data_IF_430611161652
#
_entry.id   IF_430611161652
#
_cell.length_a   1.000
_cell.length_b   1.000
_cell.length_c   1.000
_cell.angle_alpha   90.00
_cell.angle_beta   90.00
_cell.angle_gamma   90.00
#
_symmetry.space_group_name_H-M   'P 1'
#
loop_
_entity.id
_entity.type
_entity.pdbx_description
1 polymer ?
#
# COMPACT_ATOMS: atom_id res chain seq x y z
N UNK A 1 -20.39 -76.06 -24.64
CA UNK A 1 -19.81 -76.81 -23.52
C UNK A 1 -20.10 -75.11 -22.24
N UNK A 2 -19.97 -75.78 -21.01
CA UNK A 2 -20.20 -75.05 -19.85
C UNK A 2 -20.48 -73.50 -20.14
N UNK A 3 -21.01 -73.06 -19.40
CA UNK A 3 -20.99 -72.53 -17.48
C UNK A 3 -19.91 -71.73 -16.99
N UNK A 4 -20.20 -70.56 -16.53
CA UNK A 4 -20.92 -69.64 -15.69
C UNK A 4 -20.04 -69.05 -14.53
N UNK A 5 -20.81 -68.34 -13.79
CA UNK A 5 -21.20 -67.84 -12.72
C UNK A 5 -20.15 -66.50 -12.57
N UNK A 6 -21.11 -65.43 -11.75
CA UNK A 6 -20.53 -64.04 -10.81
C UNK A 6 -20.14 -64.70 -10.05
N UNK A 7 -19.46 -63.30 -9.31
CA UNK A 7 -19.13 -63.19 -7.74
C UNK A 7 -17.84 -62.27 -7.56
N UNK A 8 -18.29 -60.56 -7.27
CA UNK A 8 -18.18 -60.15 -5.91
C UNK A 8 -16.98 -59.80 -5.12
N UNK A 9 -16.64 -58.17 -4.88
CA UNK A 9 -16.46 -57.81 -3.75
C UNK A 9 -14.90 -57.84 -3.62
N UNK A 10 -13.98 -57.28 -3.63
CA UNK A 10 -12.78 -57.31 -2.63
C UNK A 10 -12.55 -55.43 -2.22
N UNK A 11 -12.97 -55.31 -1.38
CA UNK A 11 -11.95 -53.69 -0.26
C UNK A 11 -10.68 -54.03 -0.10
N UNK A 12 -9.79 -52.92 -0.69
CA UNK A 12 -8.57 -52.86 -0.03
C UNK A 12 -8.58 -51.50 0.49
N UNK A 13 -8.25 -51.26 1.62
CA UNK A 13 -7.99 -50.03 2.54
C UNK A 13 -6.29 -49.72 2.19
N UNK A 14 -6.09 -48.67 1.75
CA UNK A 14 -4.38 -48.42 1.63
C UNK A 14 -4.20 -47.81 2.97
N UNK A 15 -3.70 -48.77 4.04
CA UNK A 15 -2.67 -48.94 5.51
C UNK A 15 -1.74 -48.02 4.86
N UNK A 16 -1.68 -46.69 5.77
CA UNK A 16 -0.37 -45.89 6.00
C UNK A 16 0.75 -47.09 6.11
N UNK A 17 1.89 -46.59 5.36
CA UNK A 17 3.10 -47.12 5.61
C UNK A 17 3.99 -45.22 6.09
N UNK A 18 4.34 -45.59 7.23
CA UNK A 18 5.28 -44.51 7.80
C UNK A 18 6.28 -45.38 8.32
N UNK A 19 7.82 -44.64 7.39
CA UNK A 19 8.88 -45.13 8.50
C UNK A 19 9.19 -44.89 9.35
N UNK A 20 9.82 -45.56 10.36
CA UNK A 20 9.89 -44.75 11.83
C UNK A 20 11.72 -44.45 11.60
N UNK A 21 11.26 -43.05 13.26
CA UNK A 21 12.07 -42.49 13.62
C UNK A 21 13.38 -42.24 13.08
N UNK A 22 13.36 -40.19 13.02
CA UNK A 22 14.46 -40.26 13.85
C UNK A 22 14.12 -38.97 14.92
N UNK A 23 14.40 -39.51 16.11
CA UNK A 23 13.99 -38.79 17.23
C UNK A 23 15.25 -37.72 17.49
N UNK A 24 14.82 -36.36 17.11
CA UNK A 24 15.59 -35.61 17.72
C UNK A 24 14.49 -34.22 18.17
N UNK A 25 14.86 -33.77 19.24
CA UNK A 25 14.19 -32.84 19.98
C UNK A 25 13.67 -31.78 19.34
N UNK A 26 12.46 -31.47 19.08
CA UNK A 26 11.65 -30.11 18.22
C UNK A 26 11.59 -29.23 19.79
N UNK A 27 12.57 -28.76 20.37
CA UNK A 27 12.47 -27.56 20.60
C UNK A 27 11.29 -26.52 19.66
N UNK A 28 10.06 -26.70 20.19
CA UNK A 28 9.07 -25.43 19.84
C UNK A 28 10.10 -24.39 19.51
N UNK A 29 10.29 -23.68 17.92
CA UNK A 29 10.70 -22.52 17.86
C UNK A 29 9.37 -21.90 18.34
N UNK A 30 9.22 -21.21 19.20
CA UNK A 30 8.63 -20.08 20.13
C UNK A 30 8.09 -18.77 18.47
N UNK A 31 6.73 -19.38 18.28
CA UNK A 31 6.31 -18.30 16.98
C UNK A 31 6.71 -16.77 17.36
N UNK A 32 7.28 -16.21 16.38
CA UNK A 32 7.45 -15.12 16.58
C UNK A 32 6.21 -14.10 17.09
N UNK A 33 5.94 -13.73 18.21
CA UNK A 33 4.70 -13.01 18.78
C UNK A 33 4.37 -11.91 17.96
N UNK A 34 3.21 -11.99 17.11
CA UNK A 34 2.83 -10.80 16.41
C UNK A 34 3.54 -9.21 16.91
N UNK A 35 3.86 -8.60 16.35
CA UNK A 35 3.79 -7.08 16.69
C UNK A 35 2.68 -6.70 17.35
N UNK A 36 2.40 -6.42 18.99
CA UNK A 36 1.39 -5.82 19.00
C UNK A 36 1.20 -4.36 18.99
N UNK A 37 0.27 -4.66 18.18
CA UNK A 37 -0.99 -3.42 17.75
C UNK A 37 -1.22 -2.63 19.35
N UNK A 38 -0.13 -1.48 19.28
CA UNK A 38 -0.19 -0.71 20.13
C UNK A 38 -1.55 0.35 19.72
N UNK A 39 -3.05 0.25 20.12
CA UNK A 39 -3.77 1.46 19.36
C UNK A 39 -3.58 2.30 20.61
N UNK A 40 -3.34 3.35 20.59
CA UNK A 40 -3.45 4.64 21.76
C UNK A 40 -4.73 5.02 22.26
N UNK A 41 -4.70 4.47 23.62
CA UNK A 41 -5.93 4.49 24.56
C UNK A 41 -6.36 6.02 24.18
N UNK A 42 -5.58 7.40 23.86
CA UNK A 42 -6.26 8.17 23.50
C UNK A 42 -7.30 8.96 22.50
N UNK A 43 -7.22 7.25 21.86
CA UNK A 43 -8.06 6.95 20.51
C UNK A 43 -10.01 6.71 21.12
N UNK A 44 -9.81 5.88 22.57
CA UNK A 44 -10.90 5.26 22.86
C UNK A 44 -11.03 6.28 24.63
N UNK A 45 -12.18 7.26 24.48
CA UNK A 45 -12.81 7.85 25.47
C UNK A 45 -12.25 9.63 26.01
N UNK A 46 -12.96 10.26 25.40
CA UNK A 46 -13.79 11.13 26.33
C UNK A 46 -14.79 11.93 25.77
N UNK A 47 -16.08 11.28 26.46
CA UNK A 47 -17.09 11.93 25.49
C UNK A 47 -17.07 13.05 26.89
N UNK A 48 -17.41 14.10 26.47
CA UNK A 48 -17.95 15.59 27.02
C UNK A 48 -19.33 15.57 27.34
N UNK A 49 -19.85 15.58 28.69
CA UNK A 49 -21.17 15.65 28.89
C UNK A 49 -21.66 16.93 28.44
N UNK A 50 -22.87 16.89 27.55
CA UNK A 50 -23.39 18.07 27.03
C UNK A 50 -24.38 18.72 28.05
N UNK A 51 -24.24 20.02 28.20
CA UNK A 51 -24.98 21.13 29.00
C UNK A 51 -25.25 22.23 27.61
N UNK A 52 -26.23 22.45 27.09
CA UNK A 52 -26.23 23.57 26.37
C UNK A 52 -26.49 23.41 24.76
N UNK A 53 -27.94 24.14 24.30
CA UNK A 53 -28.42 24.62 23.31
C UNK A 53 -27.95 23.62 21.57
N UNK A 54 -28.71 23.54 20.78
CA UNK A 54 -29.12 23.17 19.52
C UNK A 54 -27.79 23.55 18.43
N UNK A 55 -27.42 25.14 18.96
CA UNK A 55 -26.33 25.17 17.82
C UNK A 55 -24.85 24.18 18.47
N UNK A 56 -24.58 23.94 19.15
CA UNK A 56 -24.00 23.14 19.73
C UNK A 56 -23.64 21.77 19.75
N UNK A 57 -24.75 20.90 19.28
CA UNK A 57 -25.31 19.47 18.59
C UNK A 57 -24.82 19.87 17.44
N UNK A 58 -24.79 20.54 16.48
CA UNK A 58 -24.39 20.55 14.89
C UNK A 58 -23.10 20.87 14.72
N UNK A 59 -22.72 21.94 15.80
CA UNK A 59 -20.97 21.71 15.68
C UNK A 59 -20.29 20.38 16.45
N UNK A 60 -21.07 19.48 16.95
CA UNK A 60 -20.20 18.29 17.85
C UNK A 60 -20.52 17.46 16.26
N UNK A 61 -21.71 17.21 16.03
CA UNK A 61 -22.11 16.73 14.88
C UNK A 61 -21.36 16.69 13.43
N UNK A 62 -21.00 18.00 13.25
CA UNK A 62 -19.84 18.19 12.27
C UNK A 62 -18.64 17.79 12.81
N UNK A 63 -17.90 17.71 13.89
CA UNK A 63 -16.63 17.54 14.28
C UNK A 63 -16.83 16.49 14.40
N UNK A 64 -18.02 15.36 14.90
CA UNK A 64 -17.57 13.93 15.09
C UNK A 64 -17.67 13.40 13.32
N UNK A 65 -18.56 14.09 12.64
CA UNK A 65 -18.37 13.67 11.30
C UNK A 65 -17.04 13.79 10.05
N UNK A 66 -16.51 14.98 10.55
CA UNK A 66 -15.02 15.17 10.17
C UNK A 66 -13.83 14.20 10.77
N UNK A 67 -13.96 14.06 12.09
CA UNK A 67 -12.96 12.98 12.57
C UNK A 67 -13.14 11.46 12.18
N UNK A 68 -14.29 11.40 11.84
CA UNK A 68 -14.83 10.05 11.50
C UNK A 68 -14.50 9.90 9.59
N UNK A 69 -14.16 10.91 9.01
CA UNK A 69 -13.64 10.91 7.61
C UNK A 69 -12.57 10.67 7.49
N UNK A 70 -11.67 11.91 8.45
CA UNK A 70 -10.25 11.43 8.94
C UNK A 70 -9.67 10.36 9.24
N UNK A 71 -10.85 9.63 9.87
CA UNK A 71 -10.02 7.89 10.41
C UNK A 71 -10.24 7.08 9.41
N UNK A 72 -11.12 7.52 8.49
CA UNK A 72 -11.53 6.19 7.50
C UNK A 72 -10.23 6.61 6.36
N UNK A 73 -10.11 7.74 6.19
CA UNK A 73 -8.32 8.05 4.89
C UNK A 73 -7.19 7.64 6.07
N UNK A 74 -7.11 8.06 7.17
CA UNK A 74 -5.98 6.94 7.50
C UNK A 74 -5.84 5.54 7.38
N UNK A 75 -6.89 5.19 7.67
CA UNK A 75 -7.23 3.32 7.62
C UNK A 75 -7.09 2.91 6.04
N UNK A 76 -7.37 3.78 5.01
CA UNK A 76 -7.71 3.80 3.55
C UNK A 76 -5.94 3.79 3.35
N UNK A 77 -5.23 5.03 3.82
CA UNK A 77 -3.66 4.77 3.76
C UNK A 77 -3.15 3.56 3.88
N UNK A 78 -3.52 3.27 5.01
CA UNK A 78 -3.00 1.48 5.27
C UNK A 78 -3.14 0.54 4.94
N UNK A 79 -4.42 0.37 4.21
CA UNK A 79 -4.85 -0.34 3.45
C UNK A 79 -4.12 0.02 2.31
N UNK A 80 -3.84 1.14 1.57
CA UNK A 80 -2.89 1.04 0.38
C UNK A 80 -1.15 0.54 0.15
N UNK A 81 -0.70 0.90 1.59
CA UNK A 81 0.44 -0.06 2.12
C UNK A 81 0.41 -1.46 1.85
N UNK A 82 -0.54 -2.15 2.92
CA UNK A 82 -0.70 -3.39 2.94
C UNK A 82 -0.85 -3.78 1.34
N UNK A 83 -1.60 -3.63 0.06
CA UNK A 83 -2.38 -3.94 -0.38
C UNK A 83 -1.78 -3.47 -2.04
N UNK A 84 -0.64 -2.80 -1.69
CA UNK A 84 1.15 -2.30 -2.79
C UNK A 84 0.71 -1.66 -3.54
N UNK A 85 -0.46 -0.43 -3.33
CA UNK A 85 -0.97 0.50 -4.25
C UNK A 85 0.10 1.63 -4.12
N UNK A 86 0.08 1.99 -2.50
CA UNK A 86 1.12 3.02 -2.19
C UNK A 86 2.79 3.01 -3.08
N UNK A 87 3.26 1.20 -2.92
CA UNK A 87 4.29 0.97 -3.73
C UNK A 87 4.35 0.94 -5.03
N UNK A 88 3.00 0.83 -5.64
CA UNK A 88 3.05 1.40 -7.13
C UNK A 88 3.35 2.64 -7.06
N UNK A 89 2.33 3.89 -6.34
CA UNK A 89 2.73 5.43 -6.74
C UNK A 89 4.34 5.43 -6.58
N UNK A 90 5.15 4.60 -5.50
CA UNK A 90 6.69 4.95 -5.26
C UNK A 90 7.14 4.39 -6.50
N UNK A 91 7.02 3.36 -7.01
CA UNK A 91 7.57 2.90 -7.83
C UNK A 91 7.19 3.93 -9.80
N UNK A 92 5.76 4.78 -9.58
CA UNK A 92 5.75 5.08 -10.81
C UNK A 92 6.19 7.14 -10.89
N UNK A 93 6.44 7.38 -9.69
CA UNK A 93 7.38 8.48 -8.96
C UNK A 93 9.24 8.20 -9.37
N UNK A 94 9.77 6.76 -9.03
CA UNK A 94 11.03 6.50 -9.44
C UNK A 94 11.11 6.03 -11.14
N UNK A 95 10.00 6.24 -11.61
CA UNK A 95 10.26 6.08 -13.17
C UNK A 95 9.95 7.40 -13.67
N UNK A 96 9.24 7.95 -13.05
CA UNK A 96 9.26 9.66 -13.71
C UNK A 96 10.30 10.42 -13.48
N UNK A 97 11.30 9.98 -12.38
CA UNK A 97 12.47 10.87 -11.71
C UNK A 97 13.20 10.48 -13.28
N UNK A 98 13.66 9.13 -13.48
CA UNK A 98 14.34 8.37 -14.44
C UNK A 98 13.85 9.17 -15.96
N UNK A 99 12.92 9.19 -15.96
CA UNK A 99 11.80 10.23 -17.41
C UNK A 99 12.46 11.36 -17.65
N UNK A 100 12.45 12.39 -16.51
CA UNK A 100 13.08 13.54 -16.36
C UNK A 100 14.00 13.85 -16.48
N UNK A 101 14.88 12.80 -15.98
CA UNK A 101 16.36 12.88 -16.20
C UNK A 101 16.60 12.79 -17.64
N UNK A 102 15.97 12.32 -18.51
CA UNK A 102 16.26 11.86 -19.79
C UNK A 102 15.92 13.24 -20.44
N UNK A 103 14.75 13.58 -20.31
CA UNK A 103 14.29 14.65 -20.72
C UNK A 103 15.19 16.09 -20.48
N UNK A 104 15.97 16.15 -19.44
CA UNK A 104 16.41 17.28 -19.70
C UNK A 104 17.83 17.24 -20.31
N UNK A 105 18.23 15.93 -20.58
CA UNK A 105 20.08 15.57 -20.83
C UNK A 105 19.46 16.01 -22.45
N UNK A 106 18.56 15.53 -23.07
CA UNK A 106 18.22 15.54 -24.51
C UNK A 106 17.71 17.17 -24.68
N UNK A 107 17.10 17.69 -23.85
CA UNK A 107 17.13 18.90 -24.43
C UNK A 107 18.72 20.10 -24.19
N UNK A 108 19.32 19.41 -23.49
CA UNK A 108 21.15 20.26 -22.97
C UNK A 108 21.60 19.52 -24.14
N UNK A 109 21.09 18.51 -25.08
CA UNK A 109 22.21 17.59 -26.15
C UNK A 109 23.86 17.45 -25.25
N UNK A 110 23.00 16.85 -24.13
CA UNK A 110 24.34 16.14 -23.06
C UNK A 110 24.19 14.62 -22.91
N UNK A 111 24.77 13.51 -23.11
CA UNK A 111 24.51 12.35 -22.65
C UNK A 111 24.80 12.25 -21.09
N UNK A 112 25.32 13.25 -20.35
CA UNK A 112 25.35 12.88 -18.81
C UNK A 112 25.45 14.12 -18.45
N UNK A 113 24.68 14.07 -16.96
CA UNK A 113 24.71 15.51 -16.42
C UNK A 113 26.51 15.45 -15.54
N UNK A 114 26.95 16.62 -14.87
CA UNK A 114 28.07 16.93 -14.26
C UNK A 114 27.56 16.12 -12.42
N UNK A 115 28.34 15.05 -11.94
CA UNK A 115 28.60 14.86 -10.47
C UNK A 115 27.94 15.82 -9.55
N UNK A 116 28.14 17.18 -9.75
CA UNK A 116 27.38 18.75 -9.07
C UNK A 116 25.91 19.19 -9.41
N UNK A 117 25.67 18.33 -11.18
CA UNK A 117 24.21 18.87 -11.28
C UNK A 117 23.40 17.78 -11.20
N UNK A 118 24.18 16.65 -10.93
CA UNK A 118 23.14 15.32 -10.89
C UNK A 118 22.64 15.23 -9.23
N UNK A 119 23.58 15.53 -8.60
CA UNK A 119 23.17 16.02 -7.01
C UNK A 119 22.19 16.64 -6.58
N UNK A 120 22.28 17.86 -7.29
CA UNK A 120 21.52 18.58 -7.62
C UNK A 120 19.95 18.60 -8.13
N UNK A 121 19.88 17.94 -9.11
CA UNK A 121 18.51 17.13 -10.23
C UNK A 121 18.06 15.97 -8.79
N UNK A 122 18.82 15.15 -8.18
CA UNK A 122 18.31 14.33 -7.34
C UNK A 122 17.79 15.05 -6.07
N UNK A 123 18.38 16.09 -5.46
CA UNK A 123 17.82 17.06 -4.40
C UNK A 123 16.78 17.42 -4.43
N UNK A 124 16.45 18.44 -6.36
CA UNK A 124 15.06 18.80 -6.43
C UNK A 124 13.98 17.63 -6.33
N UNK A 125 14.76 16.52 -7.37
CA UNK A 125 13.57 15.32 -7.76
C UNK A 125 12.84 14.71 -6.51
N UNK A 126 13.94 14.61 -5.63
CA UNK A 126 13.44 13.72 -4.36
C UNK A 126 12.62 14.65 -3.61
N UNK A 127 12.93 16.29 -3.59
CA UNK A 127 11.91 16.87 -2.63
C UNK A 127 10.26 16.79 -3.37
N UNK A 128 10.44 17.26 -5.14
CA UNK A 128 9.30 17.33 -5.34
C UNK A 128 8.16 15.92 -5.55
N UNK A 129 9.23 15.07 -5.95
CA UNK A 129 8.53 13.70 -5.66
C UNK A 129 7.84 12.80 -4.19
N UNK A 130 8.21 13.65 -3.47
CA UNK A 130 7.92 13.38 -2.15
C UNK A 130 6.59 14.36 -1.48
N UNK A 131 6.99 15.48 -1.76
CA UNK A 131 5.13 16.10 -1.98
C UNK A 131 4.48 15.45 -3.27
N UNK A 132 4.60 15.11 -4.17
CA UNK A 132 3.62 14.50 -5.07
C UNK A 132 2.95 12.97 -4.35
N UNK A 133 3.96 12.43 -4.24
CA UNK A 133 3.78 11.03 -3.13
C UNK A 133 2.74 11.09 -2.03
N UNK A 134 2.85 12.78 -1.23
CA UNK A 134 1.81 12.39 -0.43
C UNK A 134 0.96 13.01 -0.56
N UNK A 135 0.90 14.21 -1.55
CA UNK A 135 -0.54 14.43 -2.49
C UNK A 135 -1.20 13.07 -3.08
N UNK A 136 -0.64 12.60 -3.76
CA UNK A 136 -1.18 11.48 -4.54
C UNK A 136 -1.84 10.34 -3.65
N UNK A 137 -1.25 9.80 -2.90
CA UNK A 137 -1.59 8.61 -1.67
C UNK A 137 -2.65 9.55 -1.04
N UNK A 138 -2.57 11.02 -0.40
CA UNK A 138 -4.15 11.71 0.40
C UNK A 138 -5.44 11.27 -0.46
N UNK A 139 -5.15 11.66 -1.75
CA UNK A 139 -6.45 12.18 -2.80
C UNK A 139 -6.74 10.98 -3.04
N UNK A 140 -5.51 9.78 -3.58
CA UNK A 140 -6.59 8.41 -3.80
C UNK A 140 -7.50 7.98 -2.32
N UNK A 141 -6.60 7.73 -1.26
CA UNK A 141 -7.30 7.86 0.32
C UNK A 141 -8.81 8.57 -0.03
N UNK A 142 -8.43 9.58 -0.28
CA UNK A 142 -9.70 10.45 0.28
C UNK A 142 -10.88 10.48 -0.55
N UNK A 143 -10.71 9.92 -1.79
CA UNK A 143 -11.86 9.58 -2.98
C UNK A 143 -12.48 8.02 -2.38
N UNK A 144 -11.54 6.97 -2.58
CA UNK A 144 -11.28 5.62 -2.03
C UNK A 144 -12.29 5.47 -1.08
N UNK A 145 -11.93 5.60 0.68
CA UNK A 145 -12.59 6.07 1.64
C UNK A 145 -13.69 6.45 1.90
N UNK A 146 -14.56 7.33 0.78
CA UNK A 146 -15.55 8.12 0.88
C UNK A 146 -16.89 6.73 0.31
N UNK A 147 -16.05 5.52 -0.14
CA UNK A 147 -16.96 4.69 -0.83
C UNK A 147 -17.03 3.48 0.27
N UNK A 148 -17.01 3.08 1.53
CA UNK A 148 -16.82 2.33 1.87
C UNK A 148 -16.78 2.93 3.30
N UNK A 149 -17.69 1.60 4.61
CA UNK A 149 -17.50 1.70 6.10
C UNK A 149 -15.72 1.15 6.78
N UNK A 150 -16.00 2.50 7.72
CA UNK A 150 -14.70 2.05 8.47
C UNK A 150 -14.10 0.49 8.95
N UNK A 151 -15.44 0.18 9.32
CA UNK A 151 -15.92 -1.23 9.89
C UNK A 151 -15.44 -2.10 8.36
N UNK A 152 -15.52 -1.74 7.19
CA UNK A 152 -15.22 -2.68 6.07
C UNK A 152 -13.85 -2.16 5.25
N UNK A 153 -13.16 -1.39 5.40
CA UNK A 153 -11.49 -0.41 5.55
C UNK A 153 -11.11 -1.74 6.45
N UNK A 154 -11.21 -2.13 7.58
CA UNK A 154 -10.88 -2.51 9.00
C UNK A 154 -10.56 -4.27 8.27
N UNK A 155 -11.78 -4.62 8.26
CA UNK A 155 -11.60 -6.34 7.42
C UNK A 155 -10.56 -6.56 6.09
N UNK A 156 -10.88 -5.33 4.94
CA UNK A 156 -9.85 -5.50 4.46
C UNK A 156 -8.85 -5.45 4.82
N UNK A 157 -8.37 -4.59 5.57
CA UNK A 157 -6.93 -4.96 6.53
C UNK A 157 -6.54 -5.92 6.57
N UNK A 158 -7.38 -6.37 7.33
CA UNK A 158 -7.25 -7.89 7.97
C UNK A 158 -6.92 -8.80 6.79
N UNK A 159 -7.40 -8.74 6.25
CA UNK A 159 -7.50 -9.75 4.61
C UNK A 159 -5.90 -9.26 4.12
N UNK A 160 -5.56 -8.56 4.13
CA UNK A 160 -4.42 -7.92 3.09
C UNK A 160 -3.25 -8.21 4.13
N UNK A 161 -3.28 -8.36 5.60
CA UNK A 161 -2.20 -8.38 6.52
C UNK A 161 -1.70 -9.97 6.04
N UNK A 162 -1.99 -10.79 6.16
CA UNK A 162 -1.66 -12.24 5.75
C UNK A 162 -0.64 -12.52 5.06
N UNK A 163 0.23 -13.63 5.20
CA UNK A 163 1.09 -13.27 4.58
C UNK A 163 1.22 -13.92 2.84
N UNK A 164 -0.12 -14.97 2.86
CA UNK A 164 -0.78 -15.06 1.13
C UNK A 164 -0.82 -13.81 0.78
N UNK A 165 -1.73 -12.91 1.33
CA UNK A 165 -1.67 -11.89 0.67
C UNK A 165 -0.52 -10.67 0.18
N UNK A 166 -0.08 -10.59 1.20
CA UNK A 166 1.48 -9.85 1.12
C UNK A 166 1.87 -10.78 -0.36
N UNK A 167 2.70 -12.02 -0.13
CA UNK A 167 3.41 -12.70 -1.28
C UNK A 167 2.34 -12.05 -2.52
N UNK A 168 1.18 -12.67 -2.90
CA UNK A 168 0.34 -11.99 -3.67
C UNK A 168 0.39 -10.74 -4.40
N UNK A 169 -0.10 -9.89 -3.24
CA UNK A 169 0.48 -8.11 -3.29
C UNK A 169 1.62 -7.74 -3.93
N UNK A 170 2.53 -8.47 -3.28
CA UNK A 170 4.49 -8.70 -4.05
C UNK A 170 4.18 -8.60 -5.19
N UNK A 171 3.89 -9.96 -5.72
CA UNK A 171 3.51 -10.52 -7.55
C UNK A 171 3.03 -9.52 -8.17
N UNK A 172 1.56 -9.16 -7.74
CA UNK A 172 0.97 -7.80 -8.13
C UNK A 172 1.95 -6.24 -8.65
N UNK A 173 1.85 -6.21 -7.58
CA UNK A 173 2.64 -4.44 -8.06
C UNK A 173 3.90 -4.40 -8.37
N UNK A 174 4.69 -5.75 -8.80
CA UNK A 174 5.78 -5.36 -9.71
C UNK A 174 5.74 -5.02 -11.31
N UNK A 175 4.57 -5.22 -11.34
CA UNK A 175 4.26 -5.01 -13.04
C UNK A 175 3.41 -3.32 -12.87
N UNK A 176 3.46 -2.32 -13.07
CA UNK A 176 2.85 -1.00 -12.92
C UNK A 176 1.52 -0.83 -13.61
N UNK A 177 0.69 -1.77 -14.50
CA UNK A 177 -0.12 -1.28 -15.13
C UNK A 177 -1.25 -0.51 -15.00
N UNK A 178 -1.78 -1.40 -14.01
CA UNK A 178 -3.41 -1.23 -13.20
C UNK A 178 -3.61 0.03 -12.61
N UNK A 179 -2.96 1.20 -12.45
CA UNK A 179 -3.10 2.88 -11.38
C UNK A 179 -2.69 3.72 -12.52
N UNK A 180 -2.01 3.63 -13.88
CA UNK A 180 -1.45 4.37 -14.10
C UNK A 180 -2.20 5.86 -14.63
N UNK A 181 -3.70 5.77 -15.12
CA UNK A 181 -4.50 6.85 -15.56
C UNK A 181 -4.53 7.74 -14.36
N UNK A 182 -4.98 7.73 -13.19
CA UNK A 182 -5.02 8.74 -12.05
C UNK A 182 -3.59 8.97 -11.53
N UNK A 183 -2.74 8.34 -11.54
CA UNK A 183 -1.18 9.05 -11.57
C UNK A 183 -0.38 9.79 -12.25
N UNK A 184 -1.53 9.41 -13.50
CA UNK A 184 -0.63 10.31 -14.75
C UNK A 184 -0.79 12.10 -14.23
N UNK A 185 -1.83 12.38 -13.97
CA UNK A 185 -2.04 14.22 -13.97
C UNK A 185 -0.72 14.52 -12.78
N UNK A 186 -0.41 13.84 -11.72
CA UNK A 186 0.02 14.50 -10.98
C UNK A 186 1.47 14.16 -11.28
N UNK A 187 1.79 13.34 -12.12
CA UNK A 187 3.04 13.30 -12.99
C UNK A 187 3.56 14.52 -13.66
N UNK A 188 2.68 14.81 -14.42
CA UNK A 188 2.71 15.86 -15.35
C UNK A 188 3.23 17.37 -14.81
N UNK A 189 2.54 17.57 -13.61
CA UNK A 189 2.58 18.98 -12.31
C UNK A 189 4.46 18.76 -12.03
N UNK A 190 4.75 17.62 -11.51
CA UNK A 190 5.88 16.81 -10.88
C UNK A 190 6.71 17.33 -11.76
N UNK A 191 6.78 16.70 -12.88
CA UNK A 191 7.98 17.05 -14.43
C UNK A 191 7.99 18.54 -14.60
N UNK A 192 6.97 19.27 -14.75
CA UNK A 192 7.01 20.34 -14.91
C UNK A 192 7.80 21.24 -13.96
N UNK A 193 7.62 21.18 -12.39
CA UNK A 193 8.14 21.69 -11.50
C UNK A 193 9.60 21.63 -11.09
N UNK A 194 10.01 20.06 -11.39
CA UNK A 194 11.31 19.45 -11.15
C UNK A 194 11.98 20.31 -12.13
N UNK A 195 11.72 20.06 -13.97
CA UNK A 195 12.80 20.54 -14.46
C UNK A 195 12.66 22.13 -14.98
N UNK A 196 11.58 23.09 -14.39
CA UNK A 196 11.42 24.53 -14.36
C UNK A 196 12.81 24.75 -12.71
N UNK A 197 12.34 24.45 -11.72
CA UNK A 197 13.45 24.22 -10.41
C UNK A 197 14.79 24.26 -10.82
N UNK A 198 15.05 22.98 -11.73
CA UNK A 198 16.32 22.99 -11.71
C UNK A 198 17.03 23.48 -12.99
N UNK A 199 16.64 24.00 -13.99
CA UNK A 199 16.72 24.79 -15.04
C UNK A 199 17.23 26.51 -14.32
N UNK A 200 16.50 26.75 -13.30
CA UNK A 200 16.61 28.14 -12.52
C UNK A 200 18.19 27.59 -11.54
N UNK A 201 18.54 26.05 -10.96
CA UNK A 201 19.23 26.48 -9.74
C UNK A 201 20.57 26.06 -10.37
N UNK A 202 20.58 25.78 -12.12
CA UNK A 202 21.78 25.46 -12.55
C UNK A 202 22.21 27.02 -13.74
N UNK A 203 21.15 27.74 -13.79
CA UNK A 203 21.63 29.14 -14.30
C UNK A 203 21.63 30.58 -13.33
N UNK A 204 21.74 30.12 -12.03
CA UNK A 204 21.34 31.05 -10.87
C UNK A 204 23.37 30.72 -10.24
#
# INVERSE_FOLDING_TARGET
MALGLMTSAGAVSAETLVPPSLQGSFLSPEAPSAPKLVIDPALIGMAPKAEGTAASTVAIEDKAAAAKKTRKVVLYKQLMELNGTAKNVRMILANTKAAVKLVILERQGKKSLLPSEEAKFDQIADRVLKEAEVTIIDQIATAQAAGFEEEEIVSLINANSGLAAAKYNAGKFANPEASAQQIQGFMVDAVVKIIKTFQQSISS
#
